data_IF_370672012230
#
_entry.id   IF_370672012230
#
_cell.length_a   1.000
_cell.length_b   1.000
_cell.length_c   1.000
_cell.angle_alpha   90.00
_cell.angle_beta   90.00
_cell.angle_gamma   90.00
#
_symmetry.space_group_name_H-M   'P 1'
#
loop_
_entity.id
_entity.type
_entity.pdbx_description
1 polymer ?
#
# COMPACT_ATOMS: atom_id res chain seq x y z
N UNK A 1 -9.44 6.22 6.43
CA UNK A 1 -8.70 5.88 5.38
C UNK A 1 -8.80 7.77 5.56
N UNK A 2 -8.11 8.43 5.68
CA UNK A 2 -8.32 10.21 5.25
C UNK A 2 -8.99 10.79 4.08
N UNK A 3 -9.65 11.89 3.98
CA UNK A 3 -10.04 12.41 2.94
C UNK A 3 -8.78 12.45 1.94
N UNK A 4 -7.58 12.99 2.71
CA UNK A 4 -6.19 13.67 1.91
C UNK A 4 -5.52 11.84 1.04
N UNK A 5 -5.71 10.77 1.79
CA UNK A 5 -5.00 9.28 2.06
C UNK A 5 -6.17 8.65 0.82
N UNK A 6 -7.15 9.39 0.66
CA UNK A 6 -8.15 8.89 -0.50
C UNK A 6 -7.89 9.13 -1.73
N UNK A 7 -7.70 10.51 -1.53
CA UNK A 7 -7.73 11.01 -3.06
C UNK A 7 -6.18 10.88 -3.29
N UNK A 8 -4.65 10.77 -2.52
CA UNK A 8 -3.53 10.55 -3.39
C UNK A 8 -3.59 9.22 -3.68
N UNK A 9 -4.47 8.19 -2.93
CA UNK A 9 -4.75 7.01 -3.79
C UNK A 9 -5.12 6.69 -5.36
N UNK A 10 -6.77 7.23 -4.95
CA UNK A 10 -7.36 7.76 -6.41
C UNK A 10 -6.18 8.21 -7.55
N UNK A 11 -5.32 9.21 -7.26
CA UNK A 11 -4.35 9.79 -8.09
C UNK A 11 -3.09 9.03 -8.47
N UNK A 12 -2.91 8.16 -7.86
CA UNK A 12 -2.06 7.09 -7.85
C UNK A 12 -2.57 5.75 -9.15
N UNK A 13 -3.81 5.52 -9.06
CA UNK A 13 -4.74 4.85 -10.12
C UNK A 13 -4.85 5.59 -11.01
N UNK A 14 -5.29 6.57 -11.36
CA UNK A 14 -5.64 7.53 -12.07
C UNK A 14 -4.14 7.45 -13.15
N UNK A 15 -2.74 7.62 -12.29
CA UNK A 15 -1.80 7.73 -13.38
C UNK A 15 -1.27 5.97 -13.86
N UNK A 16 -1.52 5.33 -13.03
CA UNK A 16 -1.35 3.39 -13.43
C UNK A 16 -2.30 3.42 -14.85
N UNK A 17 -3.47 4.00 -14.78
CA UNK A 17 -4.18 3.79 -16.01
C UNK A 17 -3.63 4.57 -17.46
N UNK A 18 -3.06 6.30 -17.04
CA UNK A 18 -2.00 6.51 -17.87
C UNK A 18 -0.73 5.68 -17.78
N UNK A 19 -0.24 5.31 -17.60
CA UNK A 19 0.80 4.56 -17.89
C UNK A 19 0.69 3.33 -18.65
N UNK A 20 -0.71 2.62 -18.38
CA UNK A 20 -1.16 1.91 -19.70
C UNK A 20 -1.60 2.26 -20.87
N UNK A 21 -2.24 3.17 -20.71
CA UNK A 21 -2.51 3.73 -22.08
C UNK A 21 -1.53 4.04 -23.16
N UNK A 22 -0.36 5.21 -22.27
CA UNK A 22 0.55 5.94 -22.60
C UNK A 22 1.51 4.44 -23.44
N UNK A 23 1.73 3.02 -22.83
CA UNK A 23 2.48 2.07 -23.30
C UNK A 23 2.13 1.27 -24.25
N UNK A 24 0.60 1.41 -24.44
CA UNK A 24 0.28 0.61 -25.69
C UNK A 24 0.35 1.30 -26.88
N UNK A 25 0.71 1.88 -27.32
CA UNK A 25 1.59 2.86 -28.36
C UNK A 25 3.13 2.09 -28.09
N UNK A 26 3.82 1.98 -27.76
CA UNK A 26 5.50 1.39 -27.57
C UNK A 26 5.51 0.33 -28.46
N UNK A 27 6.58 0.12 -29.34
CA UNK A 27 7.00 -1.63 -30.34
C UNK A 27 7.21 -2.74 -29.38
N UNK A 28 5.93 -3.34 -30.04
CA UNK A 28 6.18 -4.84 -29.21
C UNK A 28 7.11 -5.75 -28.45
N UNK A 29 8.90 -4.82 -28.99
CA UNK A 29 9.91 -5.47 -28.54
C UNK A 29 10.51 -4.66 -27.22
N UNK A 30 9.37 -3.48 -26.86
CA UNK A 30 9.82 -3.22 -25.47
C UNK A 30 8.75 -4.12 -24.44
N UNK A 31 7.50 -4.63 -24.60
CA UNK A 31 6.47 -5.60 -23.91
C UNK A 31 7.14 -5.84 -22.84
N UNK A 32 8.20 -6.86 -22.73
CA UNK A 32 9.33 -7.29 -21.81
C UNK A 32 9.83 -6.61 -20.55
N UNK A 33 10.45 -6.08 -21.87
CA UNK A 33 11.24 -4.05 -21.41
C UNK A 33 10.87 -3.74 -20.25
N UNK A 34 10.96 -1.79 -21.33
CA UNK A 34 10.07 -0.61 -20.27
C UNK A 34 8.30 -0.79 -20.07
N UNK A 35 7.83 -1.32 -20.98
CA UNK A 35 6.23 -1.34 -20.89
C UNK A 35 5.81 -2.43 -19.47
N UNK A 36 6.81 -3.60 -19.61
CA UNK A 36 6.71 -4.09 -18.20
C UNK A 36 7.25 -3.29 -16.76
N UNK A 37 8.08 -3.42 -16.84
CA UNK A 37 8.78 -1.97 -15.86
C UNK A 37 8.25 -0.77 -15.61
N UNK A 38 7.43 0.25 -16.08
CA UNK A 38 6.70 1.37 -16.09
C UNK A 38 5.55 1.05 -15.25
N UNK A 39 4.52 0.00 -16.27
CA UNK A 39 2.96 -0.92 -15.61
C UNK A 39 3.61 -1.26 -14.03
N UNK A 40 4.37 -1.79 -13.63
CA UNK A 40 4.53 -2.68 -12.41
C UNK A 40 5.12 -1.78 -11.38
N UNK A 41 5.79 -0.53 -11.91
CA UNK A 41 6.21 0.63 -10.54
C UNK A 41 4.93 1.50 -10.92
N UNK A 42 4.39 1.89 -11.91
CA UNK A 42 2.70 2.64 -11.71
C UNK A 42 2.16 2.14 -10.56
N UNK A 43 1.73 0.82 -10.53
CA UNK A 43 0.65 -0.32 -9.86
C UNK A 43 1.12 0.00 -8.47
N UNK A 44 2.48 0.04 -8.29
CA UNK A 44 2.90 -0.70 -6.81
C UNK A 44 3.14 1.06 -6.22
N UNK A 45 3.22 1.78 -6.66
CA UNK A 45 2.43 3.13 -6.13
C UNK A 45 1.21 3.13 -5.39
N UNK A 46 0.32 2.76 -6.05
CA UNK A 46 -1.23 2.22 -5.47
C UNK A 46 -1.17 1.54 -4.44
N UNK A 47 -0.09 0.41 -4.20
CA UNK A 47 -0.48 -0.77 -3.77
C UNK A 47 0.40 -0.38 -2.43
N UNK A 48 1.08 0.41 -2.77
CA UNK A 48 2.18 0.62 -1.17
C UNK A 48 0.92 2.10 -0.22
N UNK A 49 0.70 2.97 -1.04
CA UNK A 49 -0.37 3.44 -0.48
C UNK A 49 -1.41 2.52 0.88
N UNK A 50 -1.93 1.57 -0.59
CA UNK A 50 -3.37 0.81 0.85
C UNK A 50 -2.31 0.34 1.77
N UNK A 51 -1.51 -0.59 1.29
CA UNK A 51 -0.68 -1.67 2.87
C UNK A 51 -0.62 -0.29 3.66
N UNK A 52 0.24 0.69 3.16
CA UNK A 52 0.88 1.75 4.28
C UNK A 52 -0.66 2.21 5.29
N UNK A 53 -1.80 2.56 4.94
CA UNK A 53 -3.14 2.50 5.49
C UNK A 53 -3.52 0.97 6.45
N UNK A 54 -3.19 -0.14 5.65
CA UNK A 54 -3.93 -1.26 5.88
C UNK A 54 -2.72 -1.53 7.56
N UNK A 55 -1.63 -1.00 7.84
CA UNK A 55 -0.79 -1.43 8.47
C UNK A 55 -0.48 -0.65 9.62
N UNK A 56 -1.38 1.05 9.67
CA UNK A 56 -1.62 2.06 10.49
C UNK A 56 -2.63 1.62 11.20
N UNK A 57 -3.85 0.73 10.80
CA UNK A 57 -4.77 0.62 11.47
C UNK A 57 -4.76 -1.20 11.94
N UNK A 58 -3.39 -1.82 11.71
CA UNK A 58 -3.42 -3.31 12.63
C UNK A 58 -2.48 -2.50 14.06
N UNK A 59 -1.41 -1.89 13.36
CA UNK A 59 -0.33 -1.07 14.79
C UNK A 59 -1.40 -0.42 15.74
N UNK A 60 -2.29 -0.09 15.56
CA UNK A 60 -3.41 0.47 16.48
C UNK A 60 -3.93 -0.56 17.45
N UNK A 61 -4.62 -1.63 16.59
CA UNK A 61 -5.23 -3.55 16.95
C UNK A 61 -4.43 -4.18 18.17
N UNK A 62 -2.79 -4.05 17.92
CA UNK A 62 -2.37 -4.79 17.94
C UNK A 62 -0.88 -4.68 19.15
N UNK A 63 -0.73 -3.25 19.79
CA UNK A 63 -0.37 -2.91 20.40
C UNK A 63 -1.09 -2.79 22.01
N UNK A 64 -2.07 -2.20 21.83
CA UNK A 64 -2.98 -2.52 22.86
C UNK A 64 -3.73 -3.75 23.81
N UNK A 65 -3.72 -4.59 23.02
CA UNK A 65 -3.81 -5.87 23.84
C UNK A 65 -2.63 -6.70 24.25
N UNK A 66 -0.58 -6.54 23.32
CA UNK A 66 -0.11 -6.90 24.15
C UNK A 66 0.42 -6.38 25.58
N UNK A 67 0.23 -4.92 25.86
CA UNK A 67 0.06 -4.06 26.66
C UNK A 67 -0.35 -4.47 28.22
N UNK A 68 -1.79 -5.04 27.70
CA UNK A 68 -2.87 -5.61 28.93
C UNK A 68 -2.63 -6.65 29.38
N UNK A 69 -2.31 -7.35 28.22
CA UNK A 69 -1.61 -9.36 28.39
C UNK A 69 -0.25 -9.58 29.51
N UNK A 70 0.37 -8.27 29.59
CA UNK A 70 1.69 -8.17 30.39
C UNK A 70 1.74 -8.16 31.88
N UNK A 71 0.28 -6.93 31.94
CA UNK A 71 0.11 -6.90 33.52
C UNK A 71 -0.57 -7.89 34.27
N UNK A 72 -1.34 -8.56 33.58
CA UNK A 72 -2.25 -9.61 34.53
C UNK A 72 -1.29 -10.86 34.87
N UNK A 73 0.13 -10.82 34.33
CA UNK A 73 0.93 -12.13 34.17
C UNK A 73 2.08 -11.39 35.86
N UNK A 74 1.68 -10.22 36.14
CA UNK A 74 2.64 -9.23 36.93
C UNK A 74 2.35 -9.63 38.12
N UNK A 75 0.88 -9.55 38.40
CA UNK A 75 -0.16 -9.01 39.92
C UNK A 75 -0.66 -10.57 40.15
N UNK A 76 -0.09 -11.88 39.40
CA UNK A 76 -0.71 -12.92 39.82
C UNK A 76 0.42 -13.87 40.56
N UNK A 77 1.23 -13.07 40.68
CA UNK A 77 2.74 -13.60 41.32
C UNK A 77 3.46 -12.82 42.89
N UNK A 78 2.36 -12.54 43.31
CA UNK A 78 2.87 -12.05 44.76
C UNK A 78 2.22 -13.33 45.81
#
# INVERSE_FOLDING_TARGET
MSYREQFIWKKSVDLAVKCYELTQHFPRSELYGLTNQIRRSAVSVASNIAEGYGRRTKNEYSATRKAEGRRQKAEGRI
#
